data_IF_664292355378
#
_entry.id   IF_664292355378
#
_cell.length_a   1.000
_cell.length_b   1.000
_cell.length_c   1.000
_cell.angle_alpha   90.00
_cell.angle_beta   90.00
_cell.angle_gamma   90.00
#
_symmetry.space_group_name_H-M   'P 1'
#
loop_
_entity.id
_entity.type
_entity.pdbx_description
1 polymer ?
#
# COMPACT_ATOMS: atom_id res chain seq x y z
N UNK A 1 -7.82 19.12 -15.89
CA UNK A 1 -7.44 18.36 -14.96
C UNK A 1 -8.77 16.89 -15.33
N UNK A 2 -8.36 16.10 -15.87
CA UNK A 2 -9.70 14.73 -16.24
C UNK A 2 -10.05 13.87 -14.79
N UNK A 3 -11.55 13.27 -15.20
CA UNK A 3 -11.46 12.96 -13.89
C UNK A 3 -10.43 11.44 -13.21
N UNK A 4 -10.49 11.32 -11.88
CA UNK A 4 -9.42 10.85 -11.13
C UNK A 4 -9.84 9.26 -11.55
N UNK A 5 -8.97 8.37 -12.00
CA UNK A 5 -9.43 6.84 -12.53
C UNK A 5 -8.54 5.85 -11.21
N UNK A 6 -9.94 5.35 -11.14
CA UNK A 6 -9.27 4.05 -9.84
C UNK A 6 -9.68 2.47 -10.03
N UNK A 7 -8.02 1.94 -10.03
CA UNK A 7 -7.81 0.70 -10.30
C UNK A 7 -7.50 0.00 -9.01
N UNK A 8 -9.18 -1.35 -8.98
CA UNK A 8 -9.08 -2.12 -7.98
C UNK A 8 -8.61 -3.12 -8.21
N UNK A 9 -7.14 -3.48 -7.36
CA UNK A 9 -6.06 -4.55 -7.28
C UNK A 9 -7.37 -5.79 -6.13
N UNK A 10 -7.63 -6.64 -6.54
CA UNK A 10 -7.78 -8.26 -6.16
C UNK A 10 -7.29 -9.25 -5.85
N UNK A 11 -7.39 -9.93 -4.81
CA UNK A 11 -7.02 -11.50 -4.72
C UNK A 11 -8.05 -12.38 -4.42
N UNK A 12 -8.04 -13.42 -5.35
CA UNK A 12 -8.45 -14.74 -5.53
C UNK A 12 -7.48 -15.78 -5.42
N UNK A 13 -7.46 -17.15 -4.84
CA UNK A 13 -7.04 -18.66 -5.12
C UNK A 13 -6.54 -18.56 -3.91
N UNK A 14 -5.43 -17.76 -3.33
CA UNK A 14 -4.33 -17.90 -2.26
C UNK A 14 -4.11 -16.67 -1.96
N UNK A 15 -3.56 -16.12 -0.92
CA UNK A 15 -2.80 -15.25 -0.17
C UNK A 15 -1.69 -15.35 -0.77
N UNK A 16 -0.48 -14.12 -0.25
CA UNK A 16 1.11 -14.60 -0.72
C UNK A 16 1.44 -14.76 -2.22
N UNK A 17 0.72 -14.40 -3.24
CA UNK A 17 1.08 -14.16 -4.19
C UNK A 17 1.30 -12.98 -5.53
N UNK A 18 1.86 -12.16 -4.41
CA UNK A 18 2.57 -10.87 -4.51
C UNK A 18 2.03 -9.60 -5.29
N UNK A 19 0.66 -9.35 -4.62
CA UNK A 19 -0.56 -8.48 -4.69
C UNK A 19 0.00 -6.89 -4.67
N UNK A 20 0.79 -6.65 -3.78
CA UNK A 20 1.59 -5.66 -3.02
C UNK A 20 2.68 -4.81 -4.32
N UNK A 21 3.47 -6.17 -4.63
CA UNK A 21 4.50 -5.41 -5.81
C UNK A 21 3.78 -5.80 -7.34
N UNK A 22 2.90 -6.23 -7.45
CA UNK A 22 2.41 -6.35 -8.90
C UNK A 22 1.46 -4.86 -9.01
N UNK A 23 0.92 -4.51 -7.87
CA UNK A 23 0.21 -3.63 -7.91
C UNK A 23 1.07 -2.13 -7.83
N UNK A 24 2.37 -2.15 -6.88
CA UNK A 24 3.30 -1.19 -7.31
C UNK A 24 3.94 -0.67 -8.63
N UNK A 25 4.03 -2.27 -9.18
CA UNK A 25 5.22 -1.62 -10.62
C UNK A 25 3.95 -1.49 -11.80
N UNK A 26 2.68 -1.60 -11.41
CA UNK A 26 1.32 -1.39 -12.25
C UNK A 26 1.37 0.53 -12.44
N UNK A 27 1.65 0.98 -11.24
CA UNK A 27 1.51 2.29 -10.64
C UNK A 27 2.66 3.00 -11.04
N UNK A 28 3.97 2.41 -11.03
CA UNK A 28 5.58 2.64 -11.81
C UNK A 28 5.25 2.63 -13.10
N UNK A 29 4.95 1.78 -13.82
CA UNK A 29 4.46 1.81 -15.31
C UNK A 29 4.00 3.20 -15.74
N UNK A 30 2.89 3.19 -15.11
CA UNK A 30 1.31 4.61 -15.11
C UNK A 30 2.45 6.09 -15.20
N UNK A 31 2.99 5.98 -13.67
CA UNK A 31 3.98 7.15 -13.78
C UNK A 31 5.20 7.42 -14.96
N UNK A 32 6.06 6.32 -15.37
CA UNK A 32 6.48 6.15 -16.42
C UNK A 32 5.72 6.65 -17.28
N UNK A 33 4.35 6.68 -17.71
CA UNK A 33 3.99 7.34 -18.76
C UNK A 33 2.91 8.95 -18.93
N UNK A 34 3.68 9.26 -17.64
CA UNK A 34 3.21 10.93 -16.98
C UNK A 34 2.02 10.85 -16.66
N UNK A 35 1.76 9.86 -15.89
CA UNK A 35 0.06 10.04 -14.97
C UNK A 35 0.59 10.20 -13.07
N UNK A 36 0.23 11.10 -12.91
CA UNK A 36 0.07 10.96 -11.70
C UNK A 36 -0.71 9.93 -10.54
N UNK A 37 -0.21 9.32 -9.97
CA UNK A 37 -0.52 7.98 -9.16
C UNK A 37 -0.10 7.69 -7.91
N UNK A 38 -0.89 7.46 -7.17
CA UNK A 38 -1.06 7.01 -5.76
C UNK A 38 -2.17 6.23 -5.37
N UNK A 39 -1.59 5.26 -4.49
CA UNK A 39 -2.17 3.72 -3.62
C UNK A 39 -2.61 3.83 -2.63
N UNK A 40 -3.65 2.79 -2.55
CA UNK A 40 -4.31 2.70 -1.12
C UNK A 40 -3.70 1.02 -0.93
N UNK A 41 -3.80 0.94 0.56
CA UNK A 41 -4.16 -0.73 1.08
C UNK A 41 -5.18 -0.57 1.83
N UNK A 42 -5.87 -1.63 1.20
CA UNK A 42 -7.15 -2.26 2.51
C UNK A 42 -7.02 -3.14 3.15
N UNK A 43 -6.43 -3.63 4.66
CA UNK A 43 -6.54 -4.58 5.49
C UNK A 43 -7.20 -4.76 5.86
N UNK A 44 -7.54 -6.11 6.06
CA UNK A 44 -9.07 -6.67 6.89
C UNK A 44 -8.55 -7.28 7.84
N UNK A 45 -7.92 -6.94 8.62
CA UNK A 45 -7.39 -6.80 10.27
C UNK A 45 -8.01 -6.23 11.00
N UNK A 46 -8.72 -6.88 12.09
CA UNK A 46 -9.37 -6.05 13.35
C UNK A 46 -8.27 -5.21 14.25
N UNK A 47 -7.15 -5.09 13.98
CA UNK A 47 -5.65 -4.35 14.32
C UNK A 47 -5.99 -3.04 13.77
N UNK A 48 -5.80 -2.16 14.58
CA UNK A 48 -6.47 -0.77 14.27
C UNK A 48 -4.99 -0.23 13.26
N UNK A 49 -4.11 -0.58 14.06
CA UNK A 49 -2.56 -0.64 13.56
C UNK A 49 -1.28 -1.80 13.70
N UNK A 50 -0.86 -2.12 13.03
CA UNK A 50 0.16 -3.29 12.96
C UNK A 50 1.27 -2.69 14.29
N UNK A 51 1.16 -1.34 15.14
CA UNK A 51 1.89 -2.06 16.02
C UNK A 51 1.74 -3.01 17.02
N UNK A 52 0.39 -3.82 17.38
CA UNK A 52 -0.25 -4.21 17.89
C UNK A 52 0.34 -5.79 17.46
N UNK A 53 1.06 -6.12 16.29
CA UNK A 53 1.38 -7.47 15.73
C UNK A 53 2.69 -7.86 16.34
N UNK A 54 2.86 -8.82 16.49
CA UNK A 54 4.15 -9.77 16.48
C UNK A 54 5.17 -9.10 15.54
N UNK A 55 6.37 -8.42 15.54
CA UNK A 55 6.73 -8.33 14.10
C UNK A 55 7.45 -9.62 13.14
N UNK A 56 7.91 -10.04 14.03
CA UNK A 56 8.72 -11.70 13.80
C UNK A 56 7.44 -12.62 12.97
N UNK A 57 6.26 -12.45 13.40
CA UNK A 57 5.08 -13.46 12.89
C UNK A 57 4.76 -12.64 11.41
N UNK A 58 4.20 -11.13 11.49
CA UNK A 58 3.79 -10.75 10.76
C UNK A 58 4.16 -9.14 9.69
N UNK A 59 5.58 -9.45 9.91
CA UNK A 59 6.58 -8.80 9.04
C UNK A 59 6.68 -7.30 10.29
N UNK A 60 7.20 -6.09 9.24
CA UNK A 60 7.61 -4.94 9.79
C UNK A 60 6.58 -3.68 9.74
N UNK A 61 6.52 -3.44 11.02
CA UNK A 61 5.37 -1.78 10.77
C UNK A 61 5.97 -0.82 10.43
N UNK A 62 5.40 -0.42 8.62
CA UNK A 62 6.07 0.39 8.48
C UNK A 62 5.35 2.11 8.80
N UNK A 63 5.98 3.16 9.14
CA UNK A 63 5.91 4.61 9.66
C UNK A 63 6.28 5.50 8.67
N UNK A 64 4.83 6.31 8.59
CA UNK A 64 4.74 6.92 7.27
C UNK A 64 5.36 8.37 7.57
N UNK A 65 5.11 9.35 6.79
CA UNK A 65 6.37 10.96 7.32
C UNK A 65 5.33 11.56 8.09
N UNK A 66 3.81 11.35 8.27
CA UNK A 66 3.19 12.22 9.12
C UNK A 66 3.00 11.39 10.55
N UNK A 67 3.78 10.20 10.81
CA UNK A 67 4.25 9.81 11.75
C UNK A 67 2.78 8.32 12.35
N UNK A 68 2.13 7.92 11.15
CA UNK A 68 0.84 6.70 10.82
C UNK A 68 2.12 5.41 10.70
N UNK A 69 1.68 4.35 11.90
CA UNK A 69 1.59 3.10 11.59
C UNK A 69 1.19 2.18 10.95
N UNK A 70 1.65 1.73 10.11
CA UNK A 70 0.99 0.92 8.94
C UNK A 70 1.69 -0.21 8.36
N UNK A 71 1.19 -1.18 7.54
CA UNK A 71 1.40 -2.15 6.75
C UNK A 71 2.16 -1.87 6.12
N UNK A 72 3.09 -2.77 6.44
CA UNK A 72 4.49 -3.28 5.18
C UNK A 72 4.84 -2.66 3.94
N UNK A 73 3.36 -2.88 3.57
CA UNK A 73 3.11 -3.04 2.13
C UNK A 73 3.32 -1.43 1.43
N UNK A 74 2.95 -0.51 2.54
CA UNK A 74 3.53 0.93 2.44
C UNK A 74 4.98 1.14 1.92
N UNK A 75 5.45 0.58 2.11
CA UNK A 75 7.22 0.68 2.22
C UNK A 75 7.42 0.20 0.70
N UNK A 76 6.76 -1.01 0.46
CA UNK A 76 6.77 -0.78 -1.53
C UNK A 76 6.12 -0.14 -2.12
N UNK A 77 5.28 0.25 -1.81
CA UNK A 77 4.81 1.92 -2.31
C UNK A 77 5.42 2.74 -2.81
N UNK A 78 6.25 3.51 -1.50
CA UNK A 78 6.99 4.60 -1.92
C UNK A 78 7.99 4.29 -2.62
N UNK A 79 8.77 2.91 -2.33
CA UNK A 79 10.26 2.69 -2.85
C UNK A 79 10.05 2.50 -4.65
N UNK A 80 8.87 2.17 -5.03
CA UNK A 80 8.52 2.09 -6.12
C UNK A 80 8.50 3.22 -6.98
N UNK A 81 7.12 3.79 -6.21
CA UNK A 81 6.22 5.25 -6.80
C UNK A 81 7.39 6.47 -6.53
N UNK A 82 8.10 6.26 -5.65
CA UNK A 82 8.97 7.57 -5.56
C UNK A 82 7.81 8.79 -4.40
N UNK A 83 6.77 7.89 -4.11
CA UNK A 83 5.90 9.77 -3.27
C UNK A 83 6.14 9.09 -1.84
N UNK A 84 5.84 10.30 -1.01
CA UNK A 84 5.24 10.04 0.32
C UNK A 84 3.98 9.28 0.36
N UNK A 85 3.44 8.90 1.36
CA UNK A 85 2.41 8.21 1.93
C UNK A 85 2.03 9.03 3.11
N UNK A 86 0.59 8.54 3.62
CA UNK A 86 0.04 9.19 5.05
C UNK A 86 -0.85 8.06 5.37
N UNK A 87 -1.73 8.17 6.20
CA UNK A 87 -2.19 8.10 7.17
C UNK A 87 -3.65 7.50 6.50
N UNK A 88 -4.17 8.63 5.25
CA UNK A 88 -4.67 8.54 4.25
C UNK A 88 -4.47 7.50 3.22
N UNK A 89 -3.65 6.46 3.24
CA UNK A 89 -3.00 5.38 2.14
C UNK A 89 -3.13 4.19 2.74
N UNK A 90 -3.31 3.94 4.12
CA UNK A 90 -3.84 2.62 4.98
C UNK A 90 -5.30 2.90 5.53
N UNK A 91 -6.36 1.31 5.21
CA UNK A 91 -7.15 1.56 5.71
C UNK A 91 -7.67 -0.05 6.28
N UNK A 92 -7.39 0.00 7.79
CA UNK A 92 -7.43 -1.26 8.38
C UNK A 92 -9.52 -1.41 8.69
N UNK A 93 -10.14 -2.88 9.04
CA UNK A 93 -11.65 -2.70 9.05
C UNK A 93 -11.52 -1.79 10.62
#
# INVERSE_FOLDING_TARGET
>A
MGETKYIFVTGGVASSLGKGIISSSIGKLLQARGYNVTIQKFDPYINIDPGTLNPYEHGECYVTVDGHEADLDLGHYERFLGIQTTKANNITT
#
